data_IF_239497846764
#
_entry.id   IF_239497846764
#
_cell.length_a   1.000
_cell.length_b   1.000
_cell.length_c   1.000
_cell.angle_alpha   90.00
_cell.angle_beta   90.00
_cell.angle_gamma   90.00
#
_symmetry.space_group_name_H-M   'P 1'
#
loop_
_entity.id
_entity.type
_entity.pdbx_description
1 polymer ?
#
# COMPACT_ATOMS: atom_id res chain seq x y z
N UNK A 1 -8.11 17.66 15.20
CA UNK A 1 -7.02 17.30 13.91
C UNK A 1 -5.73 16.28 13.94
N UNK A 2 -5.01 16.95 15.18
CA UNK A 2 -3.35 16.00 14.91
C UNK A 2 -3.90 14.82 15.54
N UNK A 3 -5.04 14.66 16.30
CA UNK A 3 -5.15 13.14 16.96
C UNK A 3 -6.11 11.96 16.12
N UNK A 4 -6.24 12.71 15.28
CA UNK A 4 -7.08 12.44 13.96
C UNK A 4 -6.20 11.71 13.25
N UNK A 5 -5.28 12.79 12.44
CA UNK A 5 -4.37 12.38 11.46
C UNK A 5 -3.22 11.64 12.15
N UNK A 6 -3.03 11.32 13.66
CA UNK A 6 -2.24 10.80 13.94
C UNK A 6 -2.48 9.16 14.18
N UNK A 7 -4.09 9.25 14.47
CA UNK A 7 -4.71 7.84 14.28
C UNK A 7 -4.66 7.12 12.90
N UNK A 8 -5.11 7.91 12.23
CA UNK A 8 -4.81 7.50 10.40
C UNK A 8 -3.47 7.12 10.33
N UNK A 9 -2.29 7.69 10.80
CA UNK A 9 -1.35 7.65 10.69
C UNK A 9 -0.64 6.37 11.35
N UNK A 10 -0.74 5.79 12.55
CA UNK A 10 -0.63 4.57 13.04
C UNK A 10 -1.60 3.18 12.05
N UNK A 11 -2.68 3.66 12.31
CA UNK A 11 -3.51 2.51 12.17
C UNK A 11 -3.85 2.09 10.58
N UNK A 12 -3.09 3.10 9.38
CA UNK A 12 -3.04 2.44 8.48
C UNK A 12 -2.35 1.63 7.75
N UNK A 13 -0.73 1.45 8.54
CA UNK A 13 -0.29 0.28 8.62
C UNK A 13 -0.60 -0.70 9.04
N UNK A 14 -1.00 -0.54 9.52
CA UNK A 14 -2.02 -2.15 10.53
C UNK A 14 -3.34 -2.80 9.13
N UNK A 15 -3.92 -1.52 8.92
CA UNK A 15 -5.22 -1.47 8.12
C UNK A 15 -4.83 -2.26 6.53
N UNK A 16 -3.57 -1.60 6.01
CA UNK A 16 -3.04 -2.29 4.60
C UNK A 16 -2.08 -3.53 4.95
N UNK A 17 -1.83 -3.80 5.89
CA UNK A 17 -0.95 -5.30 6.30
C UNK A 17 -2.36 -6.35 6.39
N UNK A 18 -3.17 -6.04 6.83
CA UNK A 18 -4.57 -6.96 7.23
C UNK A 18 -5.14 -6.81 6.06
N UNK A 19 -5.62 -6.18 4.91
CA UNK A 19 -5.41 -6.02 3.53
C UNK A 19 -4.26 -6.71 2.68
N UNK A 20 -3.51 -6.73 3.22
CA UNK A 20 -2.52 -7.41 1.96
C UNK A 20 -2.64 -8.68 2.55
N UNK A 21 -2.86 -9.77 3.40
CA UNK A 21 -3.47 -10.89 4.04
C UNK A 21 -4.47 -11.12 3.15
N UNK A 22 -5.66 -10.68 3.61
CA UNK A 22 -6.71 -10.75 2.42
C UNK A 22 -6.53 -10.86 0.74
N UNK A 23 -5.82 -10.22 0.25
CA UNK A 23 -5.11 -10.18 -1.28
C UNK A 23 -4.15 -11.51 -1.34
N UNK A 24 -3.18 -11.92 -0.13
CA UNK A 24 -2.63 -12.94 -0.43
C UNK A 24 -3.56 -14.29 -0.67
N UNK A 25 -4.80 -14.30 0.17
CA UNK A 25 -5.54 -15.43 0.52
C UNK A 25 -6.39 -15.78 -0.97
N UNK A 26 -7.23 -14.16 -1.01
CA UNK A 26 -7.53 -14.50 -2.61
C UNK A 26 -6.26 -14.59 -3.88
N UNK A 27 -5.50 -14.05 -4.11
CA UNK A 27 -4.32 -14.56 -4.93
C UNK A 27 -4.16 -16.22 -4.77
N UNK A 28 -4.49 -16.96 -4.09
CA UNK A 28 -3.82 -18.34 -4.00
C UNK A 28 -5.73 -19.18 -4.54
N UNK A 29 -6.38 -18.49 -3.55
CA UNK A 29 -8.26 -18.88 -4.53
C UNK A 29 -8.17 -18.93 -5.73
N UNK A 30 -7.01 -18.16 -6.17
CA UNK A 30 -7.33 -18.07 -8.32
C UNK A 30 -6.37 -18.98 -9.13
N UNK A 31 -5.28 -19.74 -8.09
CA UNK A 31 -3.92 -20.33 -8.56
C UNK A 31 -4.88 -21.80 -8.74
N UNK A 32 -4.42 -22.07 -10.30
CA UNK A 32 -5.56 -23.87 -10.52
C UNK A 32 -4.39 -24.60 -9.22
N UNK A 33 -5.24 -25.61 -8.71
CA UNK A 33 -4.66 -26.57 -7.93
C UNK A 33 -3.40 -27.42 -8.28
N UNK A 34 -2.87 -27.23 -9.31
CA UNK A 34 -1.70 -28.04 -10.10
C UNK A 34 -0.84 -27.96 -9.12
N UNK A 35 -0.43 -27.53 -8.34
CA UNK A 35 0.97 -27.54 -7.55
C UNK A 35 1.31 -28.44 -6.45
N UNK A 36 2.24 -29.07 -6.49
CA UNK A 36 2.98 -29.53 -4.96
C UNK A 36 2.56 -28.49 -4.38
N UNK A 37 2.27 -28.81 -2.46
CA UNK A 37 2.08 -28.21 -1.69
C UNK A 37 2.69 -27.48 -1.13
N UNK A 38 4.58 -27.72 -1.16
CA UNK A 38 5.52 -26.56 -1.09
C UNK A 38 5.78 -25.42 -1.75
N UNK A 39 5.31 -25.31 -3.31
CA UNK A 39 4.97 -24.53 -4.13
C UNK A 39 4.01 -23.70 -3.54
N UNK A 40 2.79 -24.13 -3.20
CA UNK A 40 1.83 -23.05 -2.70
C UNK A 40 2.09 -22.53 -1.68
N UNK A 41 3.08 -22.89 -0.76
CA UNK A 41 3.58 -22.20 0.62
C UNK A 41 4.30 -21.09 0.07
N UNK A 42 5.52 -21.29 -0.61
CA UNK A 42 6.42 -20.57 -1.26
C UNK A 42 5.87 -19.48 -1.53
N UNK A 43 4.68 -19.86 -2.70
CA UNK A 43 3.84 -18.54 -3.26
C UNK A 43 2.89 -17.79 -2.43
N UNK A 44 2.12 -18.52 -1.32
CA UNK A 44 1.80 -17.33 -0.49
C UNK A 44 2.37 -16.44 0.39
N UNK A 45 3.89 -17.01 1.09
CA UNK A 45 4.63 -16.27 1.70
C UNK A 45 5.17 -15.05 1.08
N UNK A 46 5.86 -15.33 -0.57
CA UNK A 46 5.90 -14.58 -1.57
C UNK A 46 5.26 -13.30 -2.25
N UNK A 47 3.56 -13.76 -1.85
CA UNK A 47 2.27 -12.91 -2.30
C UNK A 47 2.35 -11.98 -1.00
N UNK A 48 2.41 -12.55 0.70
CA UNK A 48 2.47 -11.63 1.44
C UNK A 48 3.53 -10.52 1.52
N UNK A 49 4.66 -11.11 1.78
CA UNK A 49 5.71 -10.12 0.86
C UNK A 49 5.48 -9.19 0.06
N UNK A 50 5.09 -9.23 -0.83
CA UNK A 50 4.77 -8.79 -2.04
C UNK A 50 3.68 -7.45 -1.75
N UNK A 51 3.13 -8.16 -1.26
CA UNK A 51 1.28 -7.12 -0.74
C UNK A 51 2.15 -6.52 0.50
N UNK A 52 2.92 -6.69 1.15
CA UNK A 52 3.37 -5.72 2.23
C UNK A 52 4.06 -4.86 2.38
N UNK A 53 5.48 -5.00 1.41
CA UNK A 53 5.86 -3.69 0.72
C UNK A 53 4.92 -3.29 -0.30
N UNK A 54 4.24 -3.84 -1.06
CA UNK A 54 3.76 -2.70 -1.82
C UNK A 54 3.00 -1.49 -0.85
N UNK A 55 1.92 -2.03 0.34
CA UNK A 55 1.10 -1.75 0.96
C UNK A 55 1.93 -0.64 1.73
N UNK A 56 3.03 -0.95 2.16
CA UNK A 56 3.78 0.62 2.62
C UNK A 56 4.23 1.21 2.10
N UNK A 57 4.58 1.20 0.75
CA UNK A 57 5.03 1.72 -0.23
C UNK A 57 3.45 2.89 -0.52
N UNK A 58 2.78 2.17 -1.07
CA UNK A 58 1.27 2.78 -0.68
C UNK A 58 0.97 3.76 0.17
N UNK A 59 0.90 3.33 1.31
CA UNK A 59 0.82 3.94 3.03
C UNK A 59 1.89 5.10 2.46
N UNK A 60 3.23 5.09 2.35
CA UNK A 60 4.04 6.23 2.13
C UNK A 60 3.36 6.89 1.28
N UNK A 61 3.15 6.98 0.18
CA UNK A 61 2.40 7.65 -0.76
C UNK A 61 1.20 8.24 -0.24
N UNK A 62 0.69 7.92 0.56
CA UNK A 62 -0.58 8.70 1.17
C UNK A 62 -0.22 9.63 1.67
N UNK A 63 0.98 9.13 2.75
CA UNK A 63 1.48 10.15 3.64
C UNK A 63 2.03 11.36 2.83
N UNK A 64 2.84 11.37 1.98
CA UNK A 64 3.61 12.34 1.22
C UNK A 64 2.32 13.33 0.27
N UNK A 65 0.97 12.67 0.03
CA UNK A 65 -0.11 13.42 -0.67
C UNK A 65 -0.01 14.46 0.61
N UNK A 66 -0.88 14.00 1.77
CA UNK A 66 -1.40 14.48 2.94
C UNK A 66 -0.16 15.39 3.40
N UNK A 67 0.94 15.14 3.35
CA UNK A 67 1.97 16.53 3.87
C UNK A 67 2.25 17.52 2.59
N UNK A 68 2.20 16.96 1.27
CA UNK A 68 2.10 18.03 0.12
C UNK A 68 0.51 19.09 0.57
N UNK A 69 -0.44 18.22 0.45
CA UNK A 69 -1.42 19.07 0.83
C UNK A 69 -1.62 20.25 2.15
N UNK A 70 -1.06 19.80 2.86
CA UNK A 70 -0.68 20.23 4.45
C UNK A 70 0.00 21.66 4.01
N UNK A 71 1.63 21.19 3.11
CA UNK A 71 2.35 22.22 3.14
C UNK A 71 1.87 23.40 2.11
N UNK A 72 0.57 23.48 1.47
CA UNK A 72 0.03 24.88 0.68
C UNK A 72 -0.44 25.71 1.83
N UNK A 73 -0.99 25.17 3.16
CA UNK A 73 -1.19 26.10 4.22
C UNK A 73 0.00 27.00 4.93
N UNK A 74 1.03 26.95 4.21
CA UNK A 74 2.95 27.66 4.29
C UNK A 74 3.17 28.27 3.81
N UNK A 75 2.31 28.37 2.83
CA UNK A 75 2.65 29.61 1.22
C UNK A 75 3.54 28.57 0.21
N UNK A 76 4.16 27.60 0.74
CA UNK A 76 4.78 26.61 -0.20
C UNK A 76 4.14 26.27 -2.02
N UNK A 77 4.69 26.40 -3.14
CA UNK A 77 4.32 26.06 -4.12
C UNK A 77 4.82 25.04 -4.49
N UNK A 78 5.97 24.86 -4.74
CA UNK A 78 6.50 23.74 -5.48
C UNK A 78 7.02 22.36 -4.83
N UNK A 79 7.52 22.64 -3.78
CA UNK A 79 7.65 21.20 -2.51
C UNK A 79 6.25 20.52 -2.33
N UNK A 80 4.87 21.41 -2.31
CA UNK A 80 3.76 20.01 -2.02
C UNK A 80 3.45 19.76 -3.37
N UNK A 81 3.47 20.40 -4.84
CA UNK A 81 3.08 19.81 -5.46
C UNK A 81 3.87 18.45 -5.77
N UNK A 82 5.29 18.52 -5.44
CA UNK A 82 6.36 17.70 -6.02
C UNK A 82 5.78 16.31 -5.01
N UNK A 83 5.63 16.58 -3.52
CA UNK A 83 5.41 15.54 -2.57
C UNK A 83 3.67 14.76 -3.11
N UNK A 84 2.74 15.81 -3.70
CA UNK A 84 1.45 14.69 -4.18
C UNK A 84 2.16 14.12 -5.39
N UNK A 85 2.73 14.82 -6.36
CA UNK A 85 2.63 14.27 -7.51
C UNK A 85 3.59 12.49 -6.90
N UNK A 86 4.47 12.41 -6.24
CA UNK A 86 5.06 11.71 -5.91
C UNK A 86 4.26 10.71 -4.97
N UNK A 87 3.68 11.21 -4.36
CA UNK A 87 2.90 10.32 -3.55
C UNK A 87 1.58 9.64 -4.49
N UNK A 88 0.76 10.13 -5.10
CA UNK A 88 0.13 9.74 -6.39
C UNK A 88 0.78 8.87 -7.36
N UNK A 89 2.17 8.64 -7.47
CA UNK A 89 3.00 7.88 -8.49
C UNK A 89 3.16 6.53 -7.07
N UNK A 90 3.59 6.84 -6.21
CA UNK A 90 3.68 5.92 -5.23
C UNK A 90 2.34 4.69 -4.96
N UNK A 91 0.86 5.55 -4.73
CA UNK A 91 0.03 5.49 -4.90
C UNK A 91 -0.43 4.08 -6.01
N UNK A 92 0.08 4.75 -6.85
CA UNK A 92 -0.76 4.12 -8.76
C UNK A 92 -0.22 3.05 -8.70
N UNK A 93 1.46 2.81 -8.43
CA UNK A 93 1.78 1.84 -8.62
C UNK A 93 2.39 0.93 -7.98
N UNK A 94 2.15 1.17 -6.63
CA UNK A 94 2.37 0.22 -5.59
C UNK A 94 0.86 -0.23 -4.60
N UNK A 95 -0.21 0.36 -4.90
CA UNK A 95 -1.72 -0.31 -4.32
C UNK A 95 -1.14 -1.50 -4.33
N UNK A 96 -1.66 -2.13 -3.47
CA UNK A 96 -1.81 -3.84 -3.60
C UNK A 96 -2.57 -4.43 -4.22
N UNK A 97 -3.78 -3.52 -4.56
CA UNK A 97 -5.03 -4.01 -5.43
C UNK A 97 -4.95 -4.27 -7.40
N UNK A 98 -3.95 -2.93 -7.22
CA UNK A 98 -3.63 -3.23 -8.72
C UNK A 98 -2.64 -4.22 -9.40
N UNK A 99 -1.61 -4.76 -8.28
CA UNK A 99 -0.31 -5.57 -8.60
C UNK A 99 -1.52 -7.35 -8.69
N UNK A 100 -2.26 -7.50 -8.52
CA UNK A 100 -3.51 -9.24 -8.01
C UNK A 100 -3.31 -9.12 -9.74
N UNK A 101 -2.83 -10.36 -10.10
CA UNK A 101 -3.34 -11.45 -11.47
C UNK A 101 -4.66 -11.44 -11.34
N UNK A 102 -5.54 -11.45 -13.11
CA UNK A 102 -6.41 -11.71 -13.10
C UNK A 102 -7.30 -12.49 -12.94
#
# INVERSE_FOLDING_TARGET
MVELFGLILLWGIPALLLWSVVLSIIHIAKEPRSGQFLGRTLTFIGAVYSYTVSSLASWFGLICISFGIAGFTEDAIFGPIMFILFGAFMVYHFFPRYNMPE
#
